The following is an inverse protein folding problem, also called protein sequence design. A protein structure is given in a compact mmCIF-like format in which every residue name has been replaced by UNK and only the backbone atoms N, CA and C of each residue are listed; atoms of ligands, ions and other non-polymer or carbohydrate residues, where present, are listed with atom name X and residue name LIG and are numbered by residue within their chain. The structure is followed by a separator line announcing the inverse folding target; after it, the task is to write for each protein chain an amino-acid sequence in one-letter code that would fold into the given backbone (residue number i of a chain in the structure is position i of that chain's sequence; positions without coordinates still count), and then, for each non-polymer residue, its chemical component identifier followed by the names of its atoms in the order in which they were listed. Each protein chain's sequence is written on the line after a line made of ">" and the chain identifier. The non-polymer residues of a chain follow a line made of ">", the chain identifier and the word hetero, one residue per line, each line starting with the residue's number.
data_IF_014129383527
#
_entry.id   IF_014129383527
#
_cell.length_a   1.000
_cell.length_b   1.000
_cell.length_c   1.000
_cell.angle_alpha   90.00
_cell.angle_beta   90.00
_cell.angle_gamma   90.00
#
_symmetry.space_group_name_H-M   'P 1'
#
loop_
_entity.id
_entity.type
_entity.pdbx_description
1 polymer ?
#
# COMPACT_ATOMS: atom_id res chain seq x y z
N UNK A 1 6.28 -24.11 -12.99
CA UNK A 1 6.68 -22.65 -14.02
C UNK A 1 6.60 -22.01 -13.42
N UNK A 2 7.74 -20.87 -13.89
CA UNK A 2 8.67 -19.41 -13.13
C UNK A 2 7.31 -18.93 -12.95
N UNK A 3 6.80 -18.18 -11.38
CA UNK A 3 6.43 -17.28 -11.51
C UNK A 3 7.36 -15.83 -11.39
N UNK A 4 7.35 -14.91 -11.60
CA UNK A 4 8.24 -13.41 -11.50
C UNK A 4 7.24 -12.17 -10.34
N UNK A 5 7.83 -12.42 -9.22
CA UNK A 5 6.78 -11.21 -8.71
C UNK A 5 7.65 -9.75 -8.81
N UNK A 6 7.14 -8.70 -8.72
CA UNK A 6 7.52 -7.18 -8.93
C UNK A 6 7.24 -6.90 -7.70
N UNK A 7 7.58 -6.17 -6.88
CA UNK A 7 7.66 -6.14 -5.44
C UNK A 7 8.18 -4.64 -5.05
N UNK A 8 7.97 -3.74 -4.22
CA UNK A 8 8.87 -3.11 -3.01
C UNK A 8 8.33 -3.13 -2.26
N UNK A 9 9.45 -3.09 -1.09
CA UNK A 9 9.22 -3.42 0.29
C UNK A 9 8.03 -1.86 1.09
N UNK A 10 8.21 -0.85 0.54
CA UNK A 10 8.25 0.17 1.12
C UNK A 10 6.52 0.28 0.50
N UNK A 11 6.27 -0.63 -0.14
CA UNK A 11 4.72 -0.61 -0.99
C UNK A 11 3.61 -1.65 -0.19
N UNK A 12 2.34 -0.70 0.33
CA UNK A 12 1.42 -1.68 1.06
C UNK A 12 0.81 -2.57 0.46
N UNK A 13 0.60 -2.67 -0.85
CA UNK A 13 0.19 -3.27 -2.17
C UNK A 13 1.13 -4.20 -2.05
N UNK A 14 2.45 -4.08 -2.60
CA UNK A 14 3.10 -4.99 -2.65
C UNK A 14 3.47 -6.30 -1.55
N UNK A 15 3.26 -5.73 -0.54
CA UNK A 15 3.15 -6.56 1.06
C UNK A 15 2.22 -7.23 1.15
N UNK A 16 0.80 -7.46 0.08
CA UNK A 16 0.00 -8.10 0.11
C UNK A 16 0.55 -9.53 -0.46
N UNK A 17 1.06 -8.89 -1.50
CA UNK A 17 1.29 -10.62 -2.27
C UNK A 17 2.37 -10.94 -1.65
N UNK A 18 3.83 -10.01 -0.80
CA UNK A 18 4.69 -10.80 -0.20
C UNK A 18 3.87 -11.81 1.01
N UNK A 19 3.33 -11.37 1.86
CA UNK A 19 2.32 -12.14 2.42
C UNK A 19 1.74 -13.41 2.42
N UNK A 20 1.29 -13.27 1.42
CA UNK A 20 0.11 -14.68 0.79
C UNK A 20 1.94 -15.22 0.07
N UNK A 21 2.73 -14.84 -1.05
CA UNK A 21 3.84 -15.81 -0.42
C UNK A 21 4.08 -16.69 0.12
N UNK A 22 4.24 -15.76 1.44
CA UNK A 22 4.75 -16.14 2.77
C UNK A 22 3.99 -17.56 3.45
N UNK A 23 2.52 -17.39 3.54
CA UNK A 23 1.72 -17.72 4.50
C UNK A 23 1.02 -19.29 3.14
N UNK A 24 1.24 -18.81 1.86
CA UNK A 24 0.51 -19.73 0.83
C UNK A 24 1.46 -21.26 0.99
N UNK A 25 2.50 -21.55 1.24
CA UNK A 25 3.45 -22.74 1.60
C UNK A 25 4.19 -22.54 0.25
N UNK A 26 4.17 -21.57 -0.43
CA UNK A 26 5.23 -21.70 -1.36
C UNK A 26 6.58 -21.68 -1.12
N UNK A 27 7.46 -22.66 -1.75
CA UNK A 27 9.34 -22.72 -1.49
C UNK A 27 9.90 -21.27 -2.24
N UNK A 28 11.02 -21.39 -1.98
CA UNK A 28 12.25 -20.47 -2.41
C UNK A 28 11.96 -20.26 -3.99
N UNK A 29 12.46 -21.43 -4.41
CA UNK A 29 12.23 -21.33 -5.93
C UNK A 29 10.90 -21.05 -6.91
N UNK A 30 9.78 -21.76 -6.08
CA UNK A 30 8.44 -21.12 -6.57
C UNK A 30 8.03 -19.84 -7.65
N UNK A 31 8.57 -18.84 -6.85
CA UNK A 31 8.74 -17.38 -6.71
C UNK A 31 9.93 -16.29 -6.76
N UNK A 32 10.28 -16.48 -7.81
CA UNK A 32 11.10 -15.20 -8.03
C UNK A 32 10.67 -13.87 -7.82
N UNK A 33 11.21 -13.16 -6.72
CA UNK A 33 11.20 -11.94 -6.38
C UNK A 33 12.42 -11.19 -6.99
N UNK A 34 11.33 -10.12 -8.07
CA UNK A 34 11.95 -8.72 -8.29
C UNK A 34 12.00 -7.26 -7.56
N UNK A 35 12.66 -6.47 -7.25
CA UNK A 35 12.17 -5.23 -6.82
C UNK A 35 12.28 -4.10 -7.97
N UNK A 36 11.17 -3.42 -7.95
CA UNK A 36 11.24 -1.95 -8.79
C UNK A 36 11.12 -0.88 -7.79
N UNK A 37 12.23 -0.39 -7.46
CA UNK A 37 12.14 0.28 -6.73
C UNK A 37 11.48 1.96 -6.79
N UNK A 38 10.29 2.21 -6.19
CA UNK A 38 9.21 3.11 -6.06
C UNK A 38 10.21 4.51 -5.88
N UNK A 39 10.65 4.70 -4.70
CA UNK A 39 11.45 5.74 -4.31
C UNK A 39 12.33 6.55 -5.57
N UNK A 40 12.58 5.63 -6.63
CA UNK A 40 13.69 5.85 -7.40
C UNK A 40 12.65 6.47 -8.98
N UNK A 41 10.95 5.94 -8.64
CA UNK A 41 10.72 5.86 -10.13
C UNK A 41 11.12 4.41 -10.97
N UNK A 42 11.33 3.52 -10.44
CA UNK A 42 11.87 2.81 -11.21
C UNK A 42 10.42 2.29 -12.00
N UNK A 43 9.35 2.31 -11.53
CA UNK A 43 7.96 1.72 -12.08
C UNK A 43 7.67 2.43 -12.87
N UNK A 44 8.14 3.92 -13.44
CA UNK A 44 8.10 4.78 -14.48
C UNK A 44 8.78 4.23 -15.79
N UNK A 45 10.28 3.27 -15.53
CA UNK A 45 10.48 3.02 -16.50
C UNK A 45 9.85 2.22 -17.63
N UNK A 46 9.90 2.82 -18.93
CA UNK A 46 9.14 2.64 -19.84
C UNK A 46 9.67 1.00 -20.57
N UNK A 47 10.56 0.18 -19.72
CA UNK A 47 10.84 -1.22 -19.73
C UNK A 47 9.80 -2.01 -18.81
N UNK A 48 9.30 -1.33 -17.80
CA UNK A 48 8.35 -1.98 -16.77
C UNK A 48 7.22 -1.58 -16.92
N UNK A 49 6.81 -0.06 -17.63
CA UNK A 49 5.52 0.16 -18.69
C UNK A 49 5.16 -0.60 -19.26
N UNK A 50 6.37 -1.77 -20.39
CA UNK A 50 5.81 -2.71 -21.19
C UNK A 50 5.00 -3.92 -20.63
N UNK A 51 5.13 -3.93 -19.05
CA UNK A 51 5.13 -5.13 -18.41
C UNK A 51 4.02 -4.53 -17.67
N UNK A 52 3.60 -3.48 -16.88
CA UNK A 52 2.61 -3.04 -16.66
C UNK A 52 2.26 -1.59 -16.96
N UNK A 53 1.21 -1.06 -17.52
CA UNK A 53 1.03 -0.14 -18.12
C UNK A 53 0.67 1.33 -16.80
N UNK A 54 -0.13 0.45 -16.03
CA UNK A 54 -0.03 1.23 -14.85
C UNK A 54 0.59 2.05 -14.49
N UNK A 55 2.37 1.64 -14.25
CA UNK A 55 3.14 1.24 -13.20
C UNK A 55 3.11 1.37 -12.04
N UNK A 56 2.22 0.10 -11.63
CA UNK A 56 2.08 0.15 -10.14
C UNK A 56 2.72 -1.18 -9.52
N UNK A 57 3.03 -1.92 -8.47
CA UNK A 57 3.44 -2.73 -7.53
C UNK A 57 1.94 -3.25 -6.75
N UNK A 58 2.00 -4.33 -6.54
CA UNK A 58 2.59 -6.15 -7.60
C UNK A 58 2.72 -5.54 -8.99
N UNK A 59 3.16 -6.72 -9.74
CA UNK A 59 2.99 -7.21 -10.98
C UNK A 59 3.28 -8.41 -10.83
N UNK A 60 2.41 -9.60 -11.11
CA UNK A 60 2.82 -10.90 -11.55
C UNK A 60 3.14 -11.02 -12.70
N UNK A 61 4.12 -11.74 -13.22
CA UNK A 61 4.12 -12.33 -14.52
C UNK A 61 4.71 -14.20 -13.93
N UNK A 62 3.14 -14.83 -14.53
CA UNK A 62 3.13 -16.41 -13.89
C UNK A 62 2.23 -16.85 -15.51
N UNK A 63 2.71 -18.30 -16.15
CA UNK A 63 2.08 -19.39 -17.35
C UNK A 63 2.22 -18.26 -18.39
N UNK A 64 3.24 -16.92 -18.79
CA UNK A 64 3.03 -16.54 -19.95
C UNK A 64 1.96 -15.35 -20.20
N UNK A 65 1.31 -14.97 -19.00
CA UNK A 65 0.06 -13.74 -18.29
C UNK A 65 0.72 -13.00 -17.31
N UNK A 66 0.36 -11.89 -17.87
CA UNK A 66 0.88 -11.09 -16.39
C UNK A 66 -0.51 -9.75 -15.80
N UNK A 67 -0.15 -10.28 -14.30
CA UNK A 67 -1.37 -9.66 -13.67
C UNK A 67 -0.83 -8.24 -13.11
N UNK A 68 -1.95 -7.19 -12.83
CA UNK A 68 -1.04 -6.32 -13.08
C UNK A 68 -2.02 -5.07 -11.72
N UNK A 69 -2.84 -6.01 -10.91
CA UNK A 69 -3.05 -5.05 -9.68
C UNK A 69 -3.26 -6.08 -8.52
N UNK A 70 -3.08 -5.54 -7.65
CA UNK A 70 -2.91 -6.46 -6.21
C UNK A 70 -3.88 -7.76 -5.96
N UNK A 71 -5.06 -7.76 -6.89
CA UNK A 71 -6.20 -8.61 -6.52
C UNK A 71 -6.14 -9.76 -7.60
N UNK A 72 -5.75 -8.96 -8.83
CA UNK A 72 -5.28 -10.13 -9.27
C UNK A 72 -4.33 -11.13 -9.56
N UNK A 73 -3.46 -10.15 -8.80
CA UNK A 73 -1.80 -10.96 -8.37
C UNK A 73 -2.31 -12.33 -7.26
N UNK A 74 -2.92 -11.09 -6.42
CA UNK A 74 -3.20 -11.95 -4.70
C UNK A 74 -4.10 -13.50 -5.16
N UNK A 75 -5.28 -13.18 -6.13
CA UNK A 75 -6.00 -13.99 -6.75
C UNK A 75 -5.11 -15.30 -7.10
N UNK A 76 -4.47 -15.20 -8.01
CA UNK A 76 -3.75 -15.95 -8.50
C UNK A 76 -2.59 -16.60 -8.00
N UNK A 77 -2.13 -15.86 -6.81
CA UNK A 77 -1.07 -16.69 -6.11
C UNK A 77 -2.20 -17.75 -4.91
N UNK A 78 -3.32 -17.41 -4.75
CA UNK A 78 -4.09 -18.16 -3.43
C UNK A 78 -4.40 -19.48 -4.24
N UNK A 79 -4.99 -19.19 -5.71
CA UNK A 79 -5.52 -20.29 -6.82
C UNK A 79 -4.39 -21.28 -7.13
N UNK A 80 -3.30 -20.90 -7.29
CA UNK A 80 -1.79 -22.03 -7.67
C UNK A 80 -1.25 -22.31 -6.12
N UNK A 81 -1.72 -21.25 -4.77
CA UNK A 81 -0.81 -22.20 -3.30
C UNK A 81 -1.06 -23.60 -3.55
N UNK A 82 0.45 -23.57 -3.00
CA UNK A 82 0.62 -25.69 -1.91
C UNK A 82 -0.48 -25.64 -1.08
N UNK A 83 -0.85 -24.48 -0.22
CA UNK A 83 -1.54 -24.07 0.35
C UNK A 83 -2.83 -23.72 0.78
N UNK A 84 -4.09 -24.04 0.62
CA UNK A 84 -5.22 -24.12 0.09
C UNK A 84 -5.57 -23.67 1.51
N UNK A 85 -6.02 -21.55 0.95
CA UNK A 85 -6.85 -20.74 2.05
C UNK A 85 -7.99 -20.46 1.28
N UNK A 86 -8.72 -19.75 2.23
CA UNK A 86 -10.11 -19.16 2.30
C UNK A 86 -9.75 -18.56 1.49
N UNK A 87 -10.70 -18.09 -0.01
CA UNK A 87 -11.11 -17.41 -0.76
C UNK A 87 -11.52 -15.67 -0.52
N UNK A 88 -10.89 -14.89 -1.08
CA UNK A 88 -11.38 -13.47 -0.79
C UNK A 88 -13.19 -12.83 -0.72
N UNK A 89 -13.53 -12.44 -0.33
CA UNK A 89 -14.62 -11.55 -0.04
C UNK A 89 -14.92 -10.26 -0.45
N UNK A 90 -15.90 -9.35 -0.18
CA UNK A 90 -16.24 -8.13 -0.45
C UNK A 90 -15.53 -7.13 0.31
N UNK A 91 -14.68 -7.50 1.16
CA UNK A 91 -13.76 -6.78 1.69
C UNK A 91 -12.75 -6.25 1.05
N UNK A 92 -12.26 -7.27 -0.07
CA UNK A 92 -10.70 -6.84 -0.43
C UNK A 92 -10.91 -5.34 -1.26
N UNK A 93 -12.17 -5.80 -1.82
CA UNK A 93 -12.88 -4.51 -3.08
C UNK A 93 -13.41 -3.30 -2.25
N UNK A 94 -13.67 -3.71 -0.85
CA UNK A 94 -14.22 -2.16 0.00
C UNK A 94 -12.69 -1.39 0.76
N UNK A 95 -11.92 -2.10 1.01
CA UNK A 95 -10.75 -2.13 1.84
C UNK A 95 -10.02 -0.98 0.14
N UNK A 96 -10.13 -1.31 -0.85
CA UNK A 96 -9.19 -0.86 -1.72
C UNK A 96 -10.06 0.31 -2.41
N UNK A 97 -11.01 0.62 -1.94
CA UNK A 97 -12.02 2.18 -2.54
C UNK A 97 -11.12 3.44 -1.99
N UNK A 98 -11.34 4.56 -2.63
CA UNK A 98 -10.67 5.48 -3.09
C UNK A 98 -10.33 5.85 -1.76
N UNK A 99 -12.13 6.44 -0.86
CA UNK A 99 -11.92 7.02 0.10
C UNK A 99 -10.81 6.14 1.89
N UNK A 100 -10.30 4.88 1.40
CA UNK A 100 -9.86 4.10 2.40
C UNK A 100 -8.27 4.01 1.73
N UNK A 101 -7.87 4.82 0.83
CA UNK A 101 -6.55 4.47 0.14
C UNK A 101 -5.31 5.00 1.09
N UNK A 102 -4.42 3.89 1.64
CA UNK A 102 -3.73 3.89 2.71
C UNK A 102 -2.36 4.66 1.99
N UNK A 103 -2.42 5.21 0.55
CA UNK A 103 -1.38 5.53 0.04
C UNK A 103 -1.46 7.07 0.21
N UNK A 104 -2.58 7.43 0.45
CA UNK A 104 -2.73 8.90 0.25
C UNK A 104 -3.22 8.90 2.36
N UNK A 105 -3.52 7.97 3.04
CA UNK A 105 -2.83 8.39 4.34
C UNK A 105 -1.48 8.31 4.82
N UNK A 106 -0.58 8.07 4.05
CA UNK A 106 1.00 8.35 4.18
C UNK A 106 1.22 9.76 3.41
N UNK A 107 0.67 10.35 2.77
CA UNK A 107 0.61 11.60 2.27
C UNK A 107 -0.39 12.53 2.86
N UNK A 108 -1.27 11.98 3.50
CA UNK A 108 -2.40 13.44 3.91
C UNK A 108 -1.35 14.51 4.71
N UNK A 109 -1.86 15.50 4.70
CA UNK A 109 -1.55 16.45 5.72
C UNK A 109 -2.96 17.53 6.28
N UNK A 110 -3.05 17.61 7.52
CA UNK A 110 -4.59 18.08 8.14
C UNK A 110 -4.55 19.76 8.19
N UNK A 111 -2.76 20.35 8.29
CA UNK A 111 -2.92 21.08 8.91
C UNK A 111 -1.18 21.98 8.48
N UNK A 112 -1.09 23.17 8.28
CA UNK A 112 0.25 23.69 8.57
C UNK A 112 1.43 23.08 8.95
N UNK A 113 0.96 22.82 10.51
CA UNK A 113 2.59 21.94 10.90
C UNK A 113 2.47 20.52 10.45
N UNK A 114 1.30 19.87 10.04
CA UNK A 114 1.68 17.91 9.62
C UNK A 114 1.75 18.56 8.35
N UNK A 115 1.79 19.45 7.39
CA UNK A 115 2.84 19.85 6.04
C UNK A 115 3.76 20.29 6.05
N UNK A 116 3.97 20.94 6.76
CA UNK A 116 5.74 21.10 7.44
C UNK A 116 6.70 19.85 7.75
N UNK A 117 6.15 19.08 8.52
CA UNK A 117 6.71 17.92 8.84
C UNK A 117 6.41 17.07 7.83
N UNK A 118 5.61 16.53 6.61
CA UNK A 118 5.84 16.14 5.52
C UNK A 118 6.76 16.32 4.78
N UNK A 119 6.73 17.90 4.46
CA UNK A 119 7.79 18.31 3.83
C UNK A 119 9.31 18.09 4.27
N UNK A 120 9.70 17.92 5.38
CA UNK A 120 10.58 17.74 5.63
C UNK A 120 11.06 16.35 6.07
N UNK A 121 9.96 15.57 5.91
CA UNK A 121 10.23 14.00 6.18
C UNK A 121 10.08 13.25 4.45
N UNK A 122 9.90 12.06 4.63
CA UNK A 122 10.15 10.98 3.83
C UNK A 122 8.90 10.86 2.52
N UNK A 123 7.69 12.03 2.67
CA UNK A 123 6.94 12.37 1.79
C UNK A 123 7.24 13.23 1.06
N UNK A 124 7.96 14.07 1.18
CA UNK A 124 8.84 15.04 0.71
C UNK A 124 9.80 15.07 -0.45
N UNK A 125 10.70 13.98 0.30
CA UNK A 125 11.59 13.39 -0.74
C UNK A 125 11.32 12.13 -1.46
N UNK A 126 9.98 11.93 -1.25
CA UNK A 126 9.33 10.15 -2.09
C UNK A 126 8.96 11.37 -3.60
N UNK A 127 8.26 12.57 -3.12
CA UNK A 127 7.62 13.25 -4.04
C UNK A 127 8.77 14.16 -4.98
N UNK A 128 9.74 14.62 -4.39
CA UNK A 128 10.71 15.27 -5.42
C UNK A 128 11.52 14.13 -6.17
N UNK A 129 11.95 12.93 -5.60
CA UNK A 129 12.84 12.00 -6.41
C UNK A 129 11.58 11.50 -7.50
N UNK A 130 10.65 10.98 -7.19
CA UNK A 130 9.71 10.34 -8.53
C UNK A 130 9.84 11.66 -9.44
N UNK A 131 9.55 13.18 -9.10
CA UNK A 131 9.11 13.95 -10.24
C UNK A 131 10.17 14.18 -10.56
N UNK A 132 11.61 13.61 -10.39
CA UNK A 132 12.78 14.04 -10.91
C UNK A 132 12.91 12.53 -11.95
N UNK A 133 12.75 11.89 -11.05
CA UNK A 133 12.54 10.48 -12.04
C UNK A 133 11.62 10.47 -13.49
N UNK A 134 10.51 11.35 -12.97
CA UNK A 134 9.36 11.38 -14.25
C UNK A 134 9.49 12.30 -15.11
N UNK A 135 10.73 13.49 -14.93
CA UNK A 135 11.00 14.28 -16.18
C UNK A 135 12.12 13.58 -16.93
N UNK A 136 13.05 12.89 -15.60
CA UNK A 136 14.63 12.28 -16.93
C UNK A 136 13.83 11.21 -17.48
N UNK A 137 12.76 10.35 -16.99
CA UNK A 137 12.81 8.83 -18.19
C UNK A 137 11.44 9.61 -19.04
N UNK A 138 10.54 10.47 -18.98
CA UNK A 138 9.99 11.28 -20.17
C UNK A 138 10.30 11.95 -21.41
N UNK A 139 11.99 12.05 -20.96
CA UNK A 139 12.74 12.31 -22.59
C UNK A 139 13.29 11.56 -23.44
N UNK A 140 13.18 9.84 -22.42
CA UNK A 140 13.77 9.02 -22.93
C UNK A 140 13.37 8.59 -24.63
N UNK A 141 13.56 7.96 -25.49
CA UNK A 141 12.80 7.89 -26.82
C UNK A 141 11.51 6.94 -26.82
N UNK A 142 11.98 5.90 -25.73
CA UNK A 142 11.05 4.90 -25.44
C UNK A 142 10.05 5.42 -24.85
N UNK A 143 9.77 6.46 -24.26
CA UNK A 143 8.94 6.77 -23.50
C UNK A 143 7.68 7.85 -24.49
N UNK A 144 7.89 7.61 -25.89
CA UNK A 144 7.01 7.89 -26.33
C UNK A 144 5.70 7.31 -26.82
N UNK A 145 5.80 5.99 -26.69
CA UNK A 145 4.84 5.12 -26.51
C UNK A 145 3.82 5.43 -25.38
N UNK A 146 4.22 6.19 -24.01
CA UNK A 146 3.83 6.04 -22.69
C UNK A 146 3.42 7.74 -22.70
N UNK A 147 3.28 8.39 -23.68
CA UNK A 147 3.69 9.89 -23.38
C UNK A 147 2.52 10.53 -22.30
N UNK A 148 1.30 9.61 -22.98
CA UNK A 148 0.04 10.18 -21.75
C UNK A 148 0.22 9.76 -20.46
N UNK A 149 1.12 8.55 -20.43
CA UNK A 149 1.13 8.47 -18.83
C UNK A 149 1.95 9.14 -18.31
N UNK A 150 2.73 9.33 -18.74
CA UNK A 150 4.24 10.71 -18.45
C UNK A 150 3.42 12.08 -18.33
N UNK A 151 2.59 12.59 -18.87
CA UNK A 151 2.06 13.67 -18.77
C UNK A 151 0.71 13.76 -17.09
N UNK A 152 0.06 12.72 -17.57
CA UNK A 152 -0.83 12.85 -16.20
C UNK A 152 -0.03 12.32 -15.05
N UNK A 153 1.16 11.98 -14.88
CA UNK A 153 1.83 11.41 -13.76
C UNK A 153 2.89 12.92 -13.06
N UNK A 154 3.08 13.48 -14.10
CA UNK A 154 3.97 14.23 -14.02
C UNK A 154 2.77 15.69 -13.77
N UNK A 155 1.74 16.13 -13.82
CA UNK A 155 0.75 16.70 -13.68
C UNK A 155 0.29 16.12 -12.04
N UNK A 156 0.23 15.15 -12.07
CA UNK A 156 -0.23 14.33 -10.70
C UNK A 156 0.66 14.72 -9.25
N UNK A 157 1.84 13.79 -9.36
CA UNK A 157 2.86 14.24 -8.58
C UNK A 157 3.67 15.43 -8.27
N UNK A 158 4.23 16.23 -9.55
CA UNK A 158 4.40 17.51 -9.59
C UNK A 158 3.30 18.47 -8.76
N UNK A 159 1.78 18.62 -8.68
CA UNK A 159 0.85 19.26 -8.04
C UNK A 159 0.77 18.85 -6.51
N UNK A 160 0.83 17.67 -5.95
CA UNK A 160 0.90 17.12 -5.15
C UNK A 160 2.29 18.03 -4.24
N UNK A 161 3.39 17.82 -5.00
CA UNK A 161 4.77 18.61 -4.23
C UNK A 161 5.15 19.51 -4.30
N UNK A 162 4.24 20.66 -4.79
CA UNK A 162 4.20 21.73 -5.51
C UNK A 162 3.37 22.02 -3.97
N UNK A 163 2.01 21.41 -3.53
CA UNK A 163 1.44 21.44 -2.14
C UNK A 163 2.08 21.47 -0.97
N UNK A 164 2.69 19.69 -1.05
CA UNK A 164 3.58 19.98 -0.09
C UNK A 164 5.02 20.86 0.08
N UNK A 165 5.63 21.27 -0.85
CA UNK A 165 6.59 21.81 -0.86
C UNK A 165 6.41 23.68 -0.52
N UNK A 166 4.96 24.41 -0.17
CA UNK A 166 4.45 25.39 -0.22
C UNK A 166 4.50 26.19 -1.28
N UNK A 167 4.40 25.60 -2.76
CA UNK A 167 4.73 26.73 -3.79
C UNK A 167 3.68 26.30 -4.15
N UNK A 168 2.47 25.67 -4.48
CA UNK A 168 1.32 25.96 -4.36
C UNK A 168 0.42 27.25 -4.50
N UNK A 169 -0.71 27.49 -5.30
CA UNK A 169 -1.46 28.59 -4.52
C UNK A 169 -2.27 28.15 -3.26
N UNK A 170 -2.38 29.33 -2.64
CA UNK A 170 -3.38 29.16 -0.85
C UNK A 170 -4.50 27.81 -1.27
N UNK A 171 -5.26 28.58 -2.69
CA UNK A 171 -6.76 27.29 -2.88
C UNK A 171 -6.69 26.50 -2.80
N UNK A 172 -5.43 25.39 -3.32
CA UNK A 172 -5.05 24.16 -3.80
C UNK A 172 -4.19 23.70 -2.05
N UNK A 173 -3.56 24.65 -1.45
CA UNK A 173 -3.59 24.00 -0.01
C UNK A 173 -4.53 23.72 1.06
N UNK A 174 -5.40 24.62 0.64
CA UNK A 174 -6.80 24.64 1.65
C UNK A 174 -7.69 23.37 1.15
N UNK A 175 -8.07 23.31 -0.26
CA UNK A 175 -8.51 21.92 -0.71
C UNK A 175 -7.93 20.88 -0.87
N UNK A 176 -6.41 20.75 -0.37
CA UNK A 176 -5.88 19.56 -0.17
C UNK A 176 -6.19 19.49 1.30
N UNK A 177 -6.32 20.18 2.58
CA UNK A 177 -6.47 20.18 3.69
C UNK A 177 -7.94 19.52 4.25
N UNK A 178 -8.96 19.58 3.24
CA UNK A 178 -10.45 19.80 3.41
C UNK A 178 -10.04 18.06 2.76
N UNK A 179 -9.77 17.66 1.49
CA UNK A 179 -9.29 16.22 1.31
C UNK A 179 -8.58 15.25 2.71
N UNK A 180 -7.67 15.96 3.01
CA UNK A 180 -6.82 15.46 3.84
C UNK A 180 -7.68 14.78 5.11
N UNK A 181 -8.29 16.15 5.43
CA UNK A 181 -9.76 16.18 6.76
C UNK A 181 -10.67 14.47 6.62
N UNK A 182 -11.43 14.89 5.47
CA UNK A 182 -12.54 13.76 5.11
C UNK A 182 -11.39 12.36 4.96
N UNK A 183 -10.30 12.15 4.25
CA UNK A 183 -9.71 10.98 3.97
C UNK A 183 -8.91 10.00 5.45
N UNK A 184 -9.01 11.41 6.14
CA UNK A 184 -8.86 10.70 7.65
C UNK A 184 -9.75 10.27 8.76
N UNK A 185 -10.90 11.18 8.50
CA UNK A 185 -11.90 10.55 9.23
C UNK A 185 -12.51 9.26 8.32
N UNK A 186 -12.41 8.84 6.90
CA UNK A 186 -12.81 7.69 6.52
C UNK A 186 -11.80 6.90 6.59
N UNK A 187 -10.82 6.79 6.55
CA UNK A 187 -9.88 5.70 7.84
C UNK A 187 -9.96 5.22 8.82
N UNK A 188 -10.95 6.59 9.94
CA UNK A 188 -10.51 5.92 10.94
C UNK A 188 -12.15 5.44 11.07
N UNK A 189 -13.23 5.47 9.91
CA UNK A 189 -14.85 4.66 9.89
C UNK A 189 -14.14 3.38 9.37
N UNK A 190 -13.42 3.14 8.46
CA UNK A 190 -12.56 1.78 8.15
C UNK A 190 -12.18 0.92 9.27
N UNK A 191 -11.10 1.55 9.63
CA UNK A 191 -10.89 0.96 11.12
C UNK A 191 -11.58 0.68 12.38
N UNK A 192 -12.73 1.70 12.82
CA UNK A 192 -13.66 1.61 13.50
C UNK A 192 -14.70 1.00 13.17
N UNK A 193 -15.40 1.26 12.16
CA UNK A 193 -16.45 0.38 11.70
C UNK A 193 -16.95 -0.69 10.81
N UNK A 194 -16.58 -0.41 9.84
CA UNK A 194 -16.55 -1.34 8.42
C UNK A 194 -15.32 -2.92 8.71
N UNK A 195 -14.41 -2.26 8.80
CA UNK A 195 -13.55 -3.57 9.32
C UNK A 195 -14.10 -4.46 10.02
N UNK A 196 -14.13 -4.15 11.95
CA UNK A 196 -14.71 -4.79 12.45
C UNK A 196 -15.33 -5.48 12.06
N UNK A 197 -16.84 -5.06 11.31
CA UNK A 197 -17.79 -5.91 10.85
C UNK A 197 -17.66 -7.14 10.12
N UNK A 198 -16.34 -7.34 9.44
CA UNK A 198 -15.68 -8.75 9.18
C UNK A 198 -14.25 -9.50 9.70
N UNK A 199 -14.10 -9.41 10.46
CA UNK A 199 -13.50 -9.53 11.66
C UNK A 199 -13.84 -10.65 12.36
N UNK A 200 -13.89 -11.98 12.97
CA UNK A 200 -13.97 -13.01 13.77
C UNK A 200 -13.83 -11.73 15.27
N UNK A 201 -14.27 -12.71 16.30
CA UNK A 201 -13.83 -12.32 17.89
C UNK A 201 -12.51 -12.54 18.11
N UNK A 202 -12.22 -13.88 17.23
CA UNK A 202 -10.36 -13.93 17.69
C UNK A 202 -10.38 -14.33 16.28
N UNK A 203 -9.15 -14.69 16.26
CA UNK A 203 -7.84 -15.39 14.41
C UNK A 203 -8.15 -14.61 13.69
N UNK A 204 -8.26 -15.29 12.27
CA UNK A 204 -8.80 -14.64 11.34
C UNK A 204 -9.70 -14.87 10.25
N UNK A 205 -10.17 -13.84 9.33
CA UNK A 205 -11.33 -13.71 8.57
C UNK A 205 -11.56 -15.27 7.81
N UNK A 206 -9.98 -15.57 7.19
CA UNK A 206 -9.63 -17.08 7.08
C UNK A 206 -10.15 -18.35 7.33
N UNK A 207 -10.48 -17.73 9.04
CA UNK A 207 -11.05 -18.75 10.12
C UNK A 207 -9.67 -19.34 11.05
N UNK A 208 -9.07 -20.86 10.80
CA UNK A 208 -7.97 -20.73 11.99
C UNK A 208 -6.63 -20.25 11.05
N UNK A 209 -6.70 -20.32 9.91
CA UNK A 209 -5.75 -19.95 9.23
C UNK A 209 -5.77 -18.52 8.51
N UNK A 210 -4.91 -17.13 7.98
CA UNK A 210 -4.88 -16.25 7.21
C UNK A 210 -5.22 -16.66 5.43
N UNK A 211 -6.59 -16.27 5.37
CA UNK A 211 -6.94 -16.28 3.82
C UNK A 211 -6.66 -15.14 2.97
N UNK A 212 -7.63 -15.32 2.13
CA UNK A 212 -6.98 -14.12 1.10
C UNK A 212 -7.33 -12.19 1.64
N UNK A 213 -8.29 -12.60 2.14
CA UNK A 213 -8.80 -11.10 2.77
C UNK A 213 -7.87 -11.02 3.87
N UNK A 214 -7.43 -11.87 4.87
CA UNK A 214 -6.36 -11.10 5.41
C UNK A 214 -4.52 -10.64 5.14
N UNK A 215 -4.61 -11.30 3.93
CA UNK A 215 -3.13 -10.76 3.21
C UNK A 215 -3.53 -9.24 2.76
N UNK A 216 -4.91 -8.83 2.65
CA UNK A 216 -5.05 -7.24 2.35
C UNK A 216 -5.15 -6.45 3.75
N UNK A 217 -6.45 -7.31 4.19
CA UNK A 217 -6.46 -6.08 5.29
C UNK A 217 -5.31 -6.19 6.52
N UNK A 218 -4.55 -6.89 6.45
CA UNK A 218 -3.32 -7.39 7.04
C UNK A 218 -2.30 -6.34 6.98
N UNK A 219 -2.00 -6.07 5.77
CA UNK A 219 -1.40 -5.16 4.82
C UNK A 219 -1.95 -3.78 5.06
N UNK A 220 -3.18 -3.45 4.80
CA UNK A 220 -3.88 -2.14 4.76
C UNK A 220 -3.97 -1.77 6.37
N UNK A 221 -3.71 -2.33 7.71
CA UNK A 221 -4.12 -1.89 8.68
C UNK A 221 -2.36 -2.00 9.17
N UNK A 222 -1.58 -2.38 8.88
CA UNK A 222 -0.27 -2.16 9.10
C UNK A 222 0.14 -0.98 8.63
N UNK A 223 0.22 -0.35 7.62
CA UNK A 223 0.01 0.76 6.32
C UNK A 223 -0.44 1.60 7.70
N UNK A 224 -1.97 1.47 8.07
CA UNK A 224 -2.21 2.54 8.78
C UNK A 224 -1.62 3.14 10.07
N UNK A 225 -1.76 1.98 10.83
CA UNK A 225 -0.99 2.11 11.82
C UNK A 225 0.28 2.63 12.04
N UNK A 226 1.39 2.52 10.55
CA UNK A 226 2.59 3.31 10.27
C UNK A 226 2.24 4.79 10.20
N UNK A 227 1.00 5.09 9.73
CA UNK A 227 0.75 6.63 9.00
C UNK A 227 0.43 7.23 10.19
N UNK A 228 -0.08 6.32 11.52
CA UNK A 228 -0.15 6.96 12.86
C UNK A 228 0.59 7.59 13.83
N UNK A 229 2.02 7.32 13.27
CA UNK A 229 3.30 7.27 13.88
C UNK A 229 3.75 6.07 14.68
N UNK A 230 3.31 4.83 14.35
CA UNK A 230 3.48 3.95 15.62
C UNK A 230 4.60 3.14 14.36
N UNK A 231 5.57 2.38 14.87
CA UNK A 231 7.32 2.07 14.77
C UNK A 231 7.50 0.74 14.47
N UNK A 232 6.55 -0.24 15.17
CA UNK A 232 6.31 -1.67 15.48
C UNK A 232 5.16 -2.07 16.33
N UNK A 233 4.72 -3.07 15.94
CA UNK A 233 3.85 -3.67 16.15
C UNK A 233 3.42 -3.75 17.93
N UNK A 234 4.37 -3.44 18.55
CA UNK A 234 3.76 -3.46 19.78
C UNK A 234 3.38 -1.84 20.60
N UNK A 235 3.67 -0.86 19.87
CA UNK A 235 3.10 0.83 19.36
C UNK A 235 2.06 0.76 18.96
N UNK A 236 1.55 0.28 18.06
CA UNK A 236 0.52 0.06 16.98
C UNK A 236 -0.65 0.64 17.31
N UNK A 237 -1.48 0.13 18.38
CA UNK A 237 -2.56 0.22 18.72
C UNK A 237 -2.71 1.38 19.60
N UNK A 238 -1.68 1.83 20.70
CA UNK A 238 -1.29 3.16 21.11
C UNK A 238 -1.40 4.04 20.14
N UNK A 239 -0.45 4.39 18.78
CA UNK A 239 -0.69 5.27 17.97
C UNK A 239 -2.01 5.59 17.56
N UNK A 240 -2.64 4.41 16.50
CA UNK A 240 -3.74 4.86 16.38
C UNK A 240 -4.69 5.12 17.00
N UNK A 241 -4.88 4.74 18.23
CA UNK A 241 -5.62 5.41 19.75
C UNK A 241 -5.39 6.80 19.71
N UNK A 242 -4.57 7.13 19.70
CA UNK A 242 -3.57 8.26 19.74
C UNK A 242 -4.09 9.47 18.63
N UNK A 243 -3.97 8.80 17.49
CA UNK A 243 -4.39 9.85 16.25
C UNK A 243 -5.54 10.01 15.83
N UNK A 244 -6.83 8.38 16.46
CA UNK A 244 -7.77 9.14 16.37
C UNK A 244 -9.01 9.67 17.21
N UNK A 245 -8.56 9.81 18.59
CA UNK A 245 -9.01 10.13 19.91
C UNK A 245 -9.56 9.22 20.13
N UNK A 246 -9.96 7.81 19.74
CA UNK A 246 -11.28 6.71 20.70
C UNK A 246 -10.26 5.35 20.64
N UNK A 247 -10.30 4.43 21.83
CA UNK A 247 -9.91 3.19 21.78
C UNK A 247 -10.00 2.10 19.99
N UNK A 248 -9.27 2.01 20.17
CA UNK A 248 -9.39 0.60 18.88
C UNK A 248 -10.27 -0.59 19.25
N UNK A 249 -11.11 -0.64 18.73
CA UNK A 249 -12.02 -1.49 19.04
C UNK A 249 -11.28 -3.18 19.11
N UNK A 250 -11.92 -3.76 20.00
CA UNK A 250 -11.66 -5.28 20.42
C UNK A 250 -11.59 -6.23 19.46
N UNK A 251 -12.48 -6.22 18.31
CA UNK A 251 -12.18 -7.34 17.29
C UNK A 251 -10.87 -6.87 16.49
N UNK A 252 -10.88 -5.90 16.03
CA UNK A 252 -9.24 -5.35 15.47
C UNK A 252 -7.73 -5.48 16.18
N UNK A 253 -7.88 -4.91 17.31
CA UNK A 253 -6.89 -5.19 18.55
C UNK A 253 -6.72 -7.13 18.55
N UNK A 254 -7.62 -7.67 18.89
CA UNK A 254 -7.60 -9.36 18.62
C UNK A 254 -6.97 -9.89 17.42
N UNK A 255 -7.73 -9.29 16.30
CA UNK A 255 -6.72 -9.50 14.90
C UNK A 255 -5.24 -8.77 14.71
N UNK A 256 -5.00 -7.66 15.26
CA UNK A 256 -3.92 -7.54 15.34
C UNK A 256 -2.91 -8.61 15.43
N UNK A 257 -2.75 -8.35 17.34
CA UNK A 257 -2.04 -9.50 18.07
C UNK A 257 -2.17 -10.85 17.02
N UNK A 258 -3.13 -11.62 16.52
CA UNK A 258 -3.11 -12.69 16.20
C UNK A 258 -2.25 -12.27 14.72
N UNK A 259 -2.28 -11.34 13.83
CA UNK A 259 -1.36 -11.11 12.46
C UNK A 259 -0.32 -10.91 13.24
N UNK A 260 0.42 -9.85 13.94
CA UNK A 260 1.83 -9.23 14.20
C UNK A 260 2.46 -10.45 14.79
N UNK A 261 1.98 -11.68 15.19
CA UNK A 261 2.50 -12.69 15.87
C UNK A 261 3.52 -13.64 14.76
N UNK A 262 2.53 -13.13 13.76
CA UNK A 262 2.66 -14.72 12.53
C UNK A 262 3.94 -14.17 11.80
N UNK A 263 4.64 -15.46 11.56
CA UNK A 263 6.21 -14.87 11.23
C UNK A 263 6.16 -14.89 9.70
N UNK A 264 5.55 -15.00 8.94
CA UNK A 264 5.12 -14.13 7.25
C UNK A 264 5.05 -12.73 7.76
N UNK A 265 4.30 -11.87 8.53
CA UNK A 265 3.83 -10.81 9.20
C UNK A 265 5.74 -10.34 9.34
N UNK A 266 6.48 -10.86 10.60
CA UNK A 266 7.79 -10.83 10.89
C UNK A 266 9.10 -10.54 9.57
N UNK A 267 8.54 -11.34 8.92
CA UNK A 267 9.31 -11.40 7.24
C UNK A 267 8.93 -10.11 6.47
N UNK A 268 7.80 -9.98 6.31
CA UNK A 268 7.44 -8.82 5.29
C UNK A 268 8.24 -7.82 5.83
N UNK A 269 7.78 -7.41 7.21
CA UNK A 269 7.84 -5.97 8.03
C UNK A 269 8.90 -5.78 9.07
N UNK A 270 10.32 -6.81 8.24
CA UNK A 270 11.53 -6.74 9.33
C UNK A 270 12.52 -5.67 9.01
N UNK A 271 12.08 -4.58 8.11
CA UNK A 271 12.51 -3.33 7.95
C UNK A 271 11.48 -2.40 8.36
N UNK A 272 11.10 -2.64 9.40
CA UNK A 272 9.49 -1.91 9.87
C UNK A 272 8.60 -1.83 9.30
N UNK A 273 7.50 -0.81 9.86
CA UNK A 273 5.99 -0.38 9.33
C UNK A 273 6.49 0.41 8.37
N UNK A 274 5.71 -0.05 7.53
CA UNK A 274 5.25 0.36 6.20
C UNK A 274 3.96 0.05 5.48
#
# INVERSE_FOLDING_TARGET
>A
MAKTLYVFAGSVWAAVAELAVAELGYKEDDVTFKTVNLVEGENFAPSFLKINPNGTLPTLESNGQVYKSTAEVTAVLVKDAPTKVKAGSTIIQTIHEEKYDPNFAMLLARNDAELTAKSAGLAGMFLSKRQEALEKLSADPEAEAFKAFYETKKGQNGGLLAIVTGKAPEEHKAGFFDKSQAHFDSVKTAVFEVIPGFLPDSGFIGGEAPGEDDFHVGAWLTRIAATTGAKSADDALAAMEKAYGAPVPAKVAAYWGAWTARPSWKKVYAGGLH
#
